data_IF_667390704810
#
_entry.id   IF_667390704810
#
_cell.length_a   1.000
_cell.length_b   1.000
_cell.length_c   1.000
_cell.angle_alpha   90.00
_cell.angle_beta   90.00
_cell.angle_gamma   90.00
#
_symmetry.space_group_name_H-M   'P 1'
#
loop_
_entity.id
_entity.type
_entity.pdbx_description
1 polymer ?
#
# COMPACT_ATOMS: atom_id res chain seq x y z
N UNK A 1 19.41 -11.66 -11.57
CA UNK A 1 19.47 -10.22 -11.82
C UNK A 1 19.54 -9.80 -10.01
N UNK A 2 20.88 -8.92 -10.17
CA UNK A 2 20.69 -8.56 -8.42
C UNK A 2 20.10 -7.53 -8.32
N UNK A 3 18.95 -7.50 -7.98
CA UNK A 3 18.19 -6.17 -7.73
C UNK A 3 19.01 -5.42 -5.84
N UNK A 4 20.19 -4.72 -6.16
CA UNK A 4 20.69 -3.56 -4.81
C UNK A 4 20.06 -2.68 -5.04
N UNK A 5 18.81 -2.74 -4.20
CA UNK A 5 18.49 -1.35 -3.28
C UNK A 5 19.80 -0.36 -2.69
N UNK A 6 19.83 0.80 -3.52
CA UNK A 6 20.36 2.15 -3.02
C UNK A 6 20.34 1.80 -1.04
N UNK A 7 21.43 1.97 -0.48
CA UNK A 7 21.92 2.29 1.08
C UNK A 7 20.90 3.73 1.59
N UNK A 8 20.37 4.39 0.43
CA UNK A 8 19.41 5.52 0.93
C UNK A 8 18.47 5.92 -0.66
N UNK A 9 17.10 6.03 0.06
CA UNK A 9 16.54 6.33 -1.44
C UNK A 9 16.86 7.48 -1.99
N UNK A 10 16.88 7.84 -3.32
CA UNK A 10 16.86 8.18 -4.64
C UNK A 10 16.08 9.97 -4.16
N UNK A 11 15.87 11.03 -3.42
CA UNK A 11 15.52 12.05 -3.19
C UNK A 11 14.35 12.49 -4.71
N UNK A 12 14.94 12.19 -5.65
CA UNK A 12 14.41 12.65 -6.65
C UNK A 12 13.01 11.61 -6.95
N UNK A 13 13.39 9.86 -6.53
CA UNK A 13 12.62 9.29 -6.87
C UNK A 13 11.39 9.35 -5.33
N UNK A 14 11.51 9.64 -4.17
CA UNK A 14 10.60 9.93 -3.69
C UNK A 14 9.67 11.16 -3.58
N UNK A 15 10.24 12.17 -4.39
CA UNK A 15 9.13 13.35 -5.03
C UNK A 15 8.42 13.22 -6.50
N UNK A 16 8.38 11.60 -6.71
CA UNK A 16 7.97 11.18 -7.96
C UNK A 16 6.35 10.35 -7.33
N UNK A 17 5.49 11.15 -6.56
CA UNK A 17 4.44 10.07 -6.71
C UNK A 17 3.92 9.13 -7.74
N UNK A 18 3.83 7.32 -7.39
CA UNK A 18 3.33 6.62 -8.42
C UNK A 18 1.26 7.08 -9.09
N UNK A 19 1.21 7.47 -8.61
CA UNK A 19 -0.27 8.07 -8.56
C UNK A 19 -1.53 7.56 -8.17
N UNK A 20 -1.27 6.20 -6.87
CA UNK A 20 -1.83 5.20 -5.95
C UNK A 20 -3.24 6.32 -5.74
N UNK A 21 -3.28 7.57 -5.13
CA UNK A 21 -4.23 8.47 -4.57
C UNK A 21 -4.66 8.83 -6.36
N UNK A 22 -4.58 9.23 -7.18
CA UNK A 22 -5.37 9.78 -8.12
C UNK A 22 -5.80 8.55 -9.32
N UNK A 23 -7.21 8.70 -8.99
CA UNK A 23 -8.30 7.31 -9.54
C UNK A 23 -7.89 7.47 -11.63
N UNK A 24 -7.86 8.39 -12.14
CA UNK A 24 -7.12 8.95 -13.22
C UNK A 24 -6.09 8.42 -13.59
N UNK A 25 -4.92 8.10 -12.87
CA UNK A 25 -3.76 7.70 -13.03
C UNK A 25 -3.95 6.00 -13.13
N UNK A 26 -4.16 5.38 -11.78
CA UNK A 26 -4.43 4.30 -11.43
C UNK A 26 -5.78 3.91 -11.26
N UNK A 27 -6.87 3.61 -12.14
CA UNK A 27 -8.34 3.11 -11.64
C UNK A 27 -8.95 2.24 -11.33
N UNK A 28 -9.71 2.19 -10.50
CA UNK A 28 -10.82 1.61 -9.54
C UNK A 28 -10.74 0.08 -9.45
N UNK A 29 -10.22 -0.76 -10.88
CA UNK A 29 -10.22 -1.64 -11.48
C UNK A 29 -8.81 -2.67 -11.09
N UNK A 30 -7.67 -1.37 -11.32
CA UNK A 30 -6.55 -1.88 -11.05
C UNK A 30 -6.34 -1.82 -9.67
N UNK A 31 -7.48 -2.05 -8.88
CA UNK A 31 -6.90 -2.12 -6.78
C UNK A 31 -7.90 -3.03 -7.04
N UNK A 32 -7.15 -3.83 -6.42
CA UNK A 32 -8.08 -5.72 -6.13
C UNK A 32 -7.09 -6.10 -4.41
N UNK A 33 -8.45 -7.21 -4.12
CA UNK A 33 -8.08 -7.74 -2.64
C UNK A 33 -8.42 -8.98 -2.95
N UNK A 34 -7.95 -9.90 -1.70
CA UNK A 34 -8.34 -11.26 -1.68
C UNK A 34 -9.66 -11.57 -1.10
N UNK A 35 -10.02 -10.49 -0.24
CA UNK A 35 -12.00 -9.83 0.16
C UNK A 35 -12.10 -8.66 0.62
N UNK A 36 -13.07 -8.42 0.67
CA UNK A 36 -13.34 -6.92 1.43
C UNK A 36 -14.67 -7.09 2.25
N UNK A 37 -14.61 -6.59 3.48
CA UNK A 37 -15.79 -6.47 4.52
C UNK A 37 -16.89 -6.50 3.93
N UNK A 38 -17.68 -5.11 3.26
CA UNK A 38 -18.80 -4.43 2.94
C UNK A 38 -18.21 -3.84 1.70
N UNK A 39 -19.08 -3.75 0.69
CA UNK A 39 -19.08 -3.36 -0.58
C UNK A 39 -19.65 -1.85 -0.49
N UNK A 40 -19.99 -1.46 0.25
CA UNK A 40 -19.97 0.00 0.50
C UNK A 40 -19.19 0.92 1.10
N UNK A 41 -18.35 0.35 2.39
CA UNK A 41 -17.60 1.02 2.84
C UNK A 41 -16.21 1.18 2.64
N UNK A 42 -15.90 -0.26 2.13
CA UNK A 42 -14.59 -1.30 2.36
C UNK A 42 -13.52 -1.61 0.93
N UNK A 43 -14.28 -1.19 -0.17
CA UNK A 43 -13.33 -1.59 -1.32
C UNK A 43 -12.23 -1.80 -1.23
N UNK A 44 -11.61 -2.31 -2.37
CA UNK A 44 -10.13 -2.00 -2.71
C UNK A 44 -9.48 -0.84 -2.92
N UNK A 45 -10.24 0.10 -3.81
CA UNK A 45 -10.18 1.08 -4.66
C UNK A 45 -10.22 2.42 -3.11
N UNK A 46 -10.85 1.98 -2.00
CA UNK A 46 -10.55 2.80 -0.68
C UNK A 46 -9.46 3.36 -0.39
N UNK A 47 -8.93 2.14 -0.19
CA UNK A 47 -7.42 2.23 0.45
C UNK A 47 -6.27 2.77 -0.69
N UNK A 48 -6.86 4.03 -0.84
CA UNK A 48 -5.83 4.94 -1.69
C UNK A 48 -5.83 6.32 -0.26
N UNK A 49 -4.33 6.44 -0.64
CA UNK A 49 -3.99 7.71 0.42
C UNK A 49 -4.59 8.83 -0.10
N UNK A 50 -5.05 9.64 1.51
CA UNK A 50 -5.63 10.52 1.62
C UNK A 50 -7.38 10.62 0.73
N UNK A 51 -7.80 9.33 0.52
CA UNK A 51 -8.78 9.50 -0.04
C UNK A 51 -10.03 9.94 0.62
N UNK A 52 -11.14 10.38 -0.22
CA UNK A 52 -12.34 10.60 0.62
C UNK A 52 -13.45 9.97 0.28
N UNK A 53 -13.51 8.55 0.03
CA UNK A 53 -14.41 7.69 -0.04
C UNK A 53 -14.61 6.38 0.97
N UNK A 54 -15.12 6.51 1.90
CA UNK A 54 -15.65 4.86 2.47
C UNK A 54 -14.15 4.91 3.60
N UNK A 55 -14.41 4.32 4.62
CA UNK A 55 -13.28 4.13 5.68
C UNK A 55 -11.79 3.39 5.22
N UNK A 56 -11.52 3.19 3.54
CA UNK A 56 -10.23 2.72 3.46
C UNK A 56 -10.54 1.08 2.95
N UNK A 57 -9.62 0.27 2.81
CA UNK A 57 -10.09 -1.30 2.46
C UNK A 57 -9.93 -2.39 3.65
N UNK A 58 -11.00 -2.47 4.10
CA UNK A 58 -10.75 -3.58 5.06
C UNK A 58 -11.03 -4.64 4.76
N UNK A 59 -10.11 -5.80 5.41
CA UNK A 59 -10.86 -7.32 4.78
C UNK A 59 -11.80 -7.92 5.80
N UNK A 60 -12.37 -8.85 4.58
CA UNK A 60 -13.86 -9.35 5.27
C UNK A 60 -14.33 -9.78 6.83
N UNK A 61 -13.01 -10.48 7.12
CA UNK A 61 -12.50 -11.29 8.50
C UNK A 61 -12.05 -10.18 9.30
N UNK A 62 -12.23 -9.49 10.22
CA UNK A 62 -11.07 -8.65 11.12
C UNK A 62 -10.44 -9.10 11.94
N UNK A 63 -10.04 -10.60 12.33
CA UNK A 63 -9.51 -11.18 13.25
C UNK A 63 -8.36 -12.31 12.47
N UNK A 64 -7.01 -12.20 12.58
CA UNK A 64 -6.31 -13.46 12.82
C UNK A 64 -6.14 -13.90 11.13
N UNK A 65 -6.47 -13.40 10.21
CA UNK A 65 -6.25 -13.70 8.82
C UNK A 65 -4.74 -12.98 8.16
N UNK A 66 -3.72 -13.62 8.03
CA UNK A 66 -2.42 -13.68 7.47
C UNK A 66 -1.98 -13.62 6.07
N UNK A 67 -3.39 -13.85 5.25
CA UNK A 67 -3.28 -13.98 4.36
C UNK A 67 -4.03 -13.38 3.46
N UNK A 68 -4.50 -12.19 3.60
CA UNK A 68 -5.58 -11.20 3.08
C UNK A 68 -4.39 -9.69 2.49
N UNK A 69 -4.72 -9.98 1.45
CA UNK A 69 -3.66 -9.05 0.47
C UNK A 69 -4.65 -7.79 -0.30
N UNK A 70 -3.88 -6.60 -0.36
CA UNK A 70 -4.46 -5.35 -1.39
C UNK A 70 -3.31 -5.60 -2.37
N UNK A 71 -3.60 -5.37 -3.31
CA UNK A 71 -3.00 -5.45 -4.90
C UNK A 71 -3.31 -4.44 -5.54
N UNK A 72 -2.64 -3.37 -5.93
CA UNK A 72 -2.39 -2.42 -7.15
C UNK A 72 -1.45 -3.11 -8.25
N UNK A 73 -2.03 -2.63 -9.27
CA UNK A 73 -1.77 -3.27 -10.68
C UNK A 73 -0.99 -1.43 -11.07
N UNK A 74 0.40 -1.40 -11.62
CA UNK A 74 0.45 0.42 -12.25
C UNK A 74 0.45 0.26 -13.53
N UNK A 75 0.06 -0.67 -13.84
CA UNK A 75 0.01 -0.76 -15.70
C UNK A 75 1.57 -0.79 -16.59
N UNK A 76 2.35 -0.70 -15.52
CA UNK A 76 3.81 0.10 -16.20
C UNK A 76 4.86 -1.03 -14.90
N UNK A 77 5.81 -1.71 -15.90
CA UNK A 77 6.72 -1.31 -14.34
C UNK A 77 7.41 -0.38 -14.24
N UNK A 78 7.51 -0.27 -13.23
CA UNK A 78 8.15 0.86 -12.73
C UNK A 78 9.19 0.95 -11.24
N UNK A 79 9.87 1.84 -11.02
CA UNK A 79 10.43 1.60 -9.71
C UNK A 79 9.38 2.20 -8.67
N UNK A 80 9.83 1.50 -7.36
CA UNK A 80 9.24 1.76 -6.52
C UNK A 80 10.02 2.17 -5.15
N UNK A 81 10.32 3.24 -4.86
CA UNK A 81 11.76 4.16 -3.90
C UNK A 81 11.11 3.70 -2.48
N UNK A 82 9.30 4.12 -2.22
CA UNK A 82 8.53 3.72 -0.96
C UNK A 82 7.42 3.95 -1.08
N UNK A 83 6.82 3.56 0.10
CA UNK A 83 5.33 3.01 0.56
C UNK A 83 4.86 3.46 1.77
N UNK A 84 3.67 4.82 1.44
CA UNK A 84 3.35 5.23 2.47
C UNK A 84 1.87 4.33 2.96
N UNK A 85 1.26 4.39 4.02
CA UNK A 85 0.23 3.64 4.20
C UNK A 85 -0.51 5.04 5.28
N UNK A 86 -1.75 4.38 5.59
CA UNK A 86 -3.13 5.24 6.33
C UNK A 86 -3.65 4.52 7.16
N UNK A 87 -4.43 4.48 8.11
CA UNK A 87 -5.14 4.58 8.94
C UNK A 87 -6.61 4.78 8.22
N UNK A 88 -7.43 4.43 8.54
CA UNK A 88 -9.34 5.03 8.93
C UNK A 88 -9.59 6.13 9.02
N UNK A 89 -9.48 6.86 8.37
CA UNK A 89 -9.59 8.13 8.66
C UNK A 89 -10.62 8.80 9.85
N UNK A 90 -12.04 7.64 9.27
CA UNK A 90 -12.80 8.06 10.18
C UNK A 90 -12.85 7.38 11.06
N UNK A 91 -11.86 6.24 11.69
CA UNK A 91 -11.74 5.41 12.50
C UNK A 91 -11.09 5.26 13.70
N UNK A 92 -10.53 4.44 14.79
CA UNK A 92 -9.66 4.19 14.75
C UNK A 92 -8.53 2.93 14.55
N UNK A 93 -8.73 2.26 13.47
CA UNK A 93 -8.35 1.54 12.97
C UNK A 93 -7.21 1.41 11.93
N UNK A 94 -6.50 0.69 12.02
CA UNK A 94 -4.99 0.86 11.16
C UNK A 94 -4.05 -0.87 11.10
N UNK A 95 -3.70 -1.19 9.96
CA UNK A 95 -2.63 -2.02 9.56
C UNK A 95 -1.53 -1.75 10.42
N UNK A 96 -0.82 -2.51 11.64
CA UNK A 96 0.14 -2.65 12.29
C UNK A 96 1.55 -3.67 11.60
N UNK A 97 1.11 -4.45 10.69
CA UNK A 97 1.90 -5.07 10.31
C UNK A 97 1.76 -5.55 8.80
N UNK A 98 2.68 -5.22 7.96
CA UNK A 98 2.35 -5.93 6.46
C UNK A 98 3.62 -6.50 6.10
N UNK A 99 3.29 -7.71 5.51
CA UNK A 99 4.24 -8.06 4.32
C UNK A 99 3.88 -7.21 2.50
N UNK A 100 5.00 -6.97 1.87
CA UNK A 100 5.16 -6.69 0.70
C UNK A 100 5.68 -7.15 -0.10
N UNK A 101 5.04 -7.46 -1.26
CA UNK A 101 5.95 -8.26 -2.17
C UNK A 101 5.39 -7.59 -3.76
N UNK A 102 6.02 -7.72 -4.69
CA UNK A 102 6.38 -7.21 -5.94
C UNK A 102 5.66 -8.14 -6.97
N UNK A 103 5.81 -7.80 -8.22
CA UNK A 103 5.51 -8.83 -9.63
C UNK A 103 5.65 -7.51 -11.02
N UNK A 104 6.10 -8.56 -12.20
CA UNK A 104 5.85 -7.70 -13.09
C UNK A 104 4.93 -8.16 -14.16
N UNK A 105 4.53 -9.55 -13.61
CA UNK A 105 3.10 -10.42 -14.40
C UNK A 105 2.41 -10.47 -13.47
N UNK A 106 1.95 -10.22 -12.48
CA UNK A 106 0.74 -10.67 -11.35
C UNK A 106 0.45 -12.34 -11.00
N UNK A 107 1.44 -13.04 -11.32
CA UNK A 107 1.52 -14.32 -11.61
C UNK A 107 2.68 -15.35 -10.50
N UNK A 108 3.97 -14.33 -10.50
CA UNK A 108 5.45 -14.27 -10.05
C UNK A 108 5.72 -13.72 -8.68
N UNK A 109 5.68 -13.88 -7.50
CA UNK A 109 5.58 -12.52 -6.62
C UNK A 109 7.27 -13.14 -5.85
N UNK A 110 8.22 -11.98 -5.59
CA UNK A 110 8.81 -11.82 -5.13
C UNK A 110 8.61 -11.04 -3.65
N UNK A 111 9.17 -11.32 -2.79
CA UNK A 111 8.78 -10.67 -1.33
C UNK A 111 9.55 -9.83 -1.37
N UNK A 112 9.69 -8.39 -0.74
CA UNK A 112 10.56 -7.56 -0.66
C UNK A 112 10.86 -7.82 0.92
N UNK A 113 12.35 -7.79 0.99
CA UNK A 113 12.96 -7.69 2.23
C UNK A 113 13.52 -6.31 2.65
N UNK A 114 13.07 -5.35 3.74
CA UNK A 114 14.46 -4.86 3.92
C UNK A 114 15.56 -4.72 4.25
N UNK A 115 16.35 -3.79 4.86
CA UNK A 115 17.94 -3.55 5.13
C UNK A 115 18.13 -5.12 6.10
N UNK A 116 17.55 -5.45 6.84
CA UNK A 116 17.82 -6.33 7.64
C UNK A 116 17.20 -7.86 7.51
N UNK A 117 16.74 -7.97 6.48
CA UNK A 117 16.21 -8.67 5.94
C UNK A 117 15.31 -9.74 6.43
N UNK A 118 14.29 -8.39 7.28
CA UNK A 118 12.50 -9.20 7.12
C UNK A 118 11.41 -8.60 6.30
N UNK A 119 11.20 -9.50 5.94
CA UNK A 119 10.04 -9.75 4.88
C UNK A 119 8.72 -8.56 5.51
N UNK A 120 8.57 -8.53 7.03
CA UNK A 120 7.68 -7.42 7.24
C UNK A 120 8.14 -6.05 7.62
N UNK A 121 6.93 -5.42 7.39
CA UNK A 121 6.81 -3.52 7.53
C UNK A 121 6.03 -3.36 8.84
N UNK A 122 6.45 -2.99 9.65
CA UNK A 122 5.94 -2.73 10.98
C UNK A 122 5.64 -0.92 11.05
N UNK A 123 4.40 -1.08 11.43
CA UNK A 123 3.57 0.31 11.37
C UNK A 123 3.47 0.83 12.50
N UNK A 124 4.40 1.63 12.99
CA UNK A 124 4.24 2.57 14.34
C UNK A 124 2.73 3.69 14.22
N UNK A 125 1.90 3.42 15.03
CA UNK A 125 0.78 4.87 14.87
C UNK A 125 1.39 5.85 15.13
N UNK A 126 1.98 6.49 14.01
CA UNK A 126 1.88 7.93 14.39
C UNK A 126 0.87 8.71 14.39
N UNK A 127 0.82 9.23 15.34
CA UNK A 127 -0.86 10.70 15.41
C UNK A 127 -0.24 11.50 14.04
N UNK A 128 -1.36 11.35 13.12
CA UNK A 128 -0.98 12.48 12.07
C UNK A 128 -1.15 13.93 12.69
N UNK A 129 0.05 14.54 12.54
CA UNK A 129 0.25 15.80 12.58
C UNK A 129 -0.29 15.90 11.45
N UNK A 130 -1.16 16.88 10.82
CA UNK A 130 -1.68 17.60 9.33
C UNK A 130 -0.62 18.69 8.93
N UNK A 131 0.60 18.47 9.28
CA UNK A 131 1.68 19.54 9.18
C UNK A 131 2.83 18.83 8.26
N UNK A 132 2.77 16.91 7.84
CA UNK A 132 3.41 16.74 7.05
C UNK A 132 2.97 16.41 5.75
N UNK A 133 2.69 17.21 5.12
CA UNK A 133 2.31 17.76 3.76
C UNK A 133 3.68 17.42 2.82
N UNK A 134 3.35 16.69 2.08
CA UNK A 134 4.85 16.31 0.65
C UNK A 134 6.05 15.82 0.97
N UNK A 135 5.82 14.88 1.11
CA UNK A 135 7.13 14.08 0.78
C UNK A 135 6.42 13.05 -0.84
#
# INVERSE_FOLDING_TARGET
MNISLPSEPDEDCLKKPVGISDQFKIPDNQMTASSQHDTGCCKPAYGRLNGDRGDGWCAKEKRNRKDDWLQVDLGTTIEVCAIATQGDINGNEWVTDFKLSYSSDAQNWTPYNDANGEEMVRVTPRYFDASLESY
#
